data_IF_741414964325
#
_entry.id   IF_741414964325
#
_cell.length_a   1.000
_cell.length_b   1.000
_cell.length_c   1.000
_cell.angle_alpha   90.00
_cell.angle_beta   90.00
_cell.angle_gamma   90.00
#
_symmetry.space_group_name_H-M   'P 1'
#
loop_
_entity.id
_entity.type
_entity.pdbx_description
1 polymer ?
#
# COMPACT_ATOMS: atom_id res chain seq x y z
N UNK A 1 49.15 7.00 44.19
CA UNK A 1 48.08 8.18 43.59
C UNK A 1 47.78 7.25 42.44
N UNK A 2 46.93 7.27 41.54
CA UNK A 2 45.34 6.97 42.25
C UNK A 2 44.44 6.57 40.73
N UNK A 3 43.78 5.81 40.75
CA UNK A 3 42.86 5.28 41.52
C UNK A 3 41.52 5.78 40.98
N UNK A 4 40.46 5.09 40.18
CA UNK A 4 39.00 4.98 39.78
C UNK A 4 39.20 6.12 38.44
N UNK A 5 38.79 5.54 37.62
CA UNK A 5 36.93 4.63 37.72
C UNK A 5 36.73 3.71 36.35
N UNK A 6 35.66 2.79 36.21
CA UNK A 6 35.73 1.66 35.53
C UNK A 6 34.18 1.99 35.11
N UNK A 7 34.12 1.56 33.39
CA UNK A 7 32.84 0.90 33.18
C UNK A 7 32.98 0.43 31.88
N UNK A 8 32.66 -1.07 32.26
CA UNK A 8 32.69 -2.08 31.32
C UNK A 8 31.35 -2.59 30.86
N UNK A 9 31.11 -2.08 29.26
CA UNK A 9 30.02 -2.79 28.68
C UNK A 9 30.00 -4.26 28.56
N UNK A 10 29.31 -4.92 28.92
CA UNK A 10 29.24 -6.56 28.70
C UNK A 10 28.71 -6.90 27.46
N UNK A 11 29.44 -7.77 26.14
CA UNK A 11 28.19 -8.34 25.62
C UNK A 11 27.16 -9.72 26.03
N UNK A 12 26.00 -9.28 25.70
CA UNK A 12 24.75 -10.14 26.08
C UNK A 12 25.31 -11.60 24.91
N UNK A 13 25.56 -12.86 24.97
CA UNK A 13 25.56 -13.60 23.97
C UNK A 13 24.53 -14.52 24.82
N UNK A 14 23.72 -15.80 24.45
CA UNK A 14 22.90 -16.45 24.86
C UNK A 14 21.57 -16.23 25.06
N UNK A 15 20.32 -16.51 24.53
CA UNK A 15 20.45 -18.15 24.18
C UNK A 15 19.05 -18.73 23.11
N UNK A 16 19.54 -19.59 22.31
CA UNK A 16 18.46 -20.41 21.35
C UNK A 16 19.03 -21.73 21.53
N UNK A 17 17.79 -22.59 22.35
CA UNK A 17 18.08 -23.77 22.81
C UNK A 17 16.43 -23.98 23.33
N UNK A 18 15.48 -24.99 22.48
CA UNK A 18 14.53 -25.34 23.18
C UNK A 18 13.45 -25.93 21.34
N UNK A 19 13.17 -27.05 22.09
CA UNK A 19 12.79 -28.90 20.74
C UNK A 19 11.20 -28.48 21.13
N UNK A 20 10.98 -28.12 20.31
CA UNK A 20 9.34 -29.32 19.85
C UNK A 20 8.45 -29.36 20.63
N UNK A 21 7.15 -29.26 20.46
CA UNK A 21 5.70 -30.14 20.10
C UNK A 21 4.33 -29.59 19.34
N UNK A 22 3.53 -29.99 18.94
CA UNK A 22 2.77 -30.06 18.18
C UNK A 22 1.10 -30.46 18.55
N UNK A 23 0.18 -30.08 18.54
CA UNK A 23 -1.52 -31.00 18.35
C UNK A 23 -2.22 -30.48 20.12
N UNK A 24 -2.90 -30.06 20.07
CA UNK A 24 -4.83 -30.08 20.15
C UNK A 24 -6.31 -29.26 20.61
N UNK A 25 -6.73 -29.46 19.53
CA UNK A 25 -8.48 -29.28 19.80
C UNK A 25 -9.45 -27.57 20.11
N UNK A 26 -10.15 -27.95 18.88
CA UNK A 26 -12.00 -27.23 18.71
C UNK A 26 -12.51 -27.19 20.03
N UNK A 27 -13.15 -25.94 19.28
CA UNK A 27 -14.80 -25.95 19.14
C UNK A 27 -15.20 -25.09 20.67
N UNK A 28 -16.63 -24.11 19.68
CA UNK A 28 -17.77 -24.11 19.55
C UNK A 28 -18.39 -22.95 19.45
N UNK A 29 -19.89 -23.14 18.22
CA UNK A 29 -20.75 -22.37 18.28
C UNK A 29 -21.26 -20.99 18.21
N UNK A 30 -21.09 -20.06 16.97
CA UNK A 30 -22.47 -19.67 16.61
C UNK A 30 -23.17 -18.77 17.44
N UNK A 31 -23.76 -17.73 17.17
CA UNK A 31 -25.16 -17.03 16.87
C UNK A 31 -25.43 -15.68 16.33
N UNK A 32 -26.61 -15.40 15.53
CA UNK A 32 -26.70 -14.39 14.35
C UNK A 32 -28.15 -13.22 14.88
N UNK A 33 -27.39 -11.82 14.62
CA UNK A 33 -28.73 -11.19 13.46
C UNK A 33 -29.52 -9.89 14.80
N UNK A 34 -29.57 -8.75 13.14
CA UNK A 34 -30.33 -7.44 14.42
C UNK A 34 -31.17 -6.79 13.83
N UNK A 35 -32.13 -5.70 13.94
CA UNK A 35 -32.96 -4.65 13.66
C UNK A 35 -33.02 -3.45 14.18
N UNK A 36 -33.44 -2.11 13.78
CA UNK A 36 -33.90 -1.96 12.71
C UNK A 36 -34.26 -0.15 12.65
N UNK A 37 -34.67 0.06 11.20
CA UNK A 37 -35.35 1.65 11.39
C UNK A 37 -36.11 2.23 11.76
N UNK A 38 -36.63 3.49 11.79
CA UNK A 38 -37.14 4.24 10.82
C UNK A 38 -37.58 5.91 11.13
N UNK A 39 -37.55 7.13 10.27
CA UNK A 39 -38.65 7.94 9.51
C UNK A 39 -39.49 9.12 10.46
N UNK A 40 -38.78 10.24 10.60
CA UNK A 40 -39.67 11.06 9.52
C UNK A 40 -40.31 12.69 9.98
N UNK A 41 -40.61 13.27 8.90
CA UNK A 41 -41.73 14.34 8.82
C UNK A 41 -41.40 15.96 9.62
N UNK A 42 -41.62 16.81 8.54
CA UNK A 42 -42.24 18.21 8.42
C UNK A 42 -43.73 18.37 7.84
N UNK A 43 -44.92 19.52 8.09
CA UNK A 43 -44.64 20.65 6.91
C UNK A 43 -45.17 21.85 8.02
N UNK A 44 -45.23 23.04 7.14
CA UNK A 44 -46.42 24.07 6.94
C UNK A 44 -46.14 24.98 6.62
N UNK A 45 -47.03 25.89 6.08
CA UNK A 45 -47.13 27.18 5.27
C UNK A 45 -48.88 27.77 5.29
N UNK A 46 -48.92 28.73 5.23
CA UNK A 46 -49.96 30.39 4.62
C UNK A 46 -49.37 31.58 4.72
N UNK A 47 -49.57 32.44 4.71
CA UNK A 47 -50.69 33.12 2.94
C UNK A 47 -51.07 34.97 3.41
N UNK A 48 -51.33 35.35 2.50
CA UNK A 48 -52.82 36.40 2.85
C UNK A 48 -51.91 38.12 2.37
N UNK A 49 -52.39 39.01 1.85
CA UNK A 49 -53.16 39.13 1.03
C UNK A 49 -53.70 40.55 0.52
N UNK A 50 -54.37 41.19 -0.45
CA UNK A 50 -54.18 42.58 -1.24
C UNK A 50 -55.75 43.57 -0.56
N UNK A 51 -55.75 44.82 -0.12
CA UNK A 51 -57.08 45.45 -0.10
C UNK A 51 -56.93 46.64 -1.05
N UNK A 52 -57.94 47.18 -1.19
CA UNK A 52 -58.15 48.62 -2.12
C UNK A 52 -59.80 48.92 -2.04
N UNK A 53 -59.78 50.33 -2.94
CA UNK A 53 -60.61 51.37 -2.82
C UNK A 53 -61.40 52.20 -1.87
N UNK A 54 -61.42 53.49 -2.65
CA UNK A 54 -63.08 53.88 -2.96
C UNK A 54 -63.33 55.33 -1.44
N UNK A 55 -63.48 56.36 -2.56
CA UNK A 55 -64.14 57.62 -1.78
C UNK A 55 -64.44 58.94 -2.48
N UNK A 56 -65.81 59.67 -3.21
CA UNK A 56 -65.92 60.62 -3.32
C UNK A 56 -66.57 61.76 -3.11
N UNK A 57 -67.25 62.63 -3.57
CA UNK A 57 -67.08 63.53 -4.68
C UNK A 57 -67.42 64.97 -4.58
N UNK A 58 -67.33 65.74 -5.89
CA UNK A 58 -68.39 67.14 -5.23
C UNK A 58 -68.07 68.27 -6.66
N UNK A 59 -69.14 68.68 -7.05
CA UNK A 59 -69.28 69.83 -7.65
C UNK A 59 -68.53 69.77 -9.21
N UNK A 60 -69.62 71.07 -9.83
CA UNK A 60 -69.86 71.35 -11.62
C UNK A 60 -69.13 72.59 -11.77
N UNK A 61 -69.05 72.76 -13.52
CA UNK A 61 -69.28 73.60 -14.10
C UNK A 61 -69.31 73.65 -15.82
N UNK A 62 -69.72 74.05 -16.79
CA UNK A 62 -69.59 73.86 -18.36
C UNK A 62 -68.71 74.87 -18.27
N UNK A 63 -67.54 74.82 -19.78
CA UNK A 63 -67.43 75.69 -20.97
C UNK A 63 -67.11 74.42 -22.10
N UNK A 64 -67.29 75.48 -23.64
CA UNK A 64 -66.93 74.56 -24.52
C UNK A 64 -64.69 74.33 -25.14
N UNK A 65 -65.12 73.46 -26.07
CA UNK A 65 -63.87 73.29 -26.59
C UNK A 65 -63.12 74.63 -26.91
N UNK A 66 -61.51 74.67 -26.66
CA UNK A 66 -60.40 74.04 -27.73
C UNK A 66 -59.81 72.45 -27.16
N UNK A 67 -60.58 71.62 -26.29
CA UNK A 67 -60.22 70.47 -25.74
C UNK A 67 -59.32 69.62 -26.43
N UNK A 68 -59.16 69.44 -28.07
CA UNK A 68 -59.01 68.39 -28.75
C UNK A 68 -57.58 68.86 -29.10
N UNK A 69 -57.34 70.35 -29.41
CA UNK A 69 -55.42 70.53 -29.65
C UNK A 69 -54.64 70.57 -28.76
N UNK A 70 -54.90 71.30 -27.53
CA UNK A 70 -54.12 71.26 -26.17
C UNK A 70 -53.76 69.80 -25.60
N UNK A 71 -55.37 69.11 -25.16
CA UNK A 71 -55.08 67.94 -24.96
C UNK A 71 -54.27 66.80 -25.76
N UNK A 72 -54.30 66.67 -27.73
CA UNK A 72 -53.29 66.08 -28.36
C UNK A 72 -51.59 66.69 -28.31
N UNK A 73 -51.56 67.98 -27.30
CA UNK A 73 -49.99 68.47 -27.81
C UNK A 73 -49.73 67.48 -26.25
N UNK A 74 -50.27 67.70 -24.71
CA UNK A 74 -50.09 67.54 -23.81
C UNK A 74 -49.77 65.93 -23.67
N UNK A 75 -50.57 65.17 -24.54
CA UNK A 75 -50.59 64.18 -24.68
C UNK A 75 -49.56 63.30 -25.34
N UNK A 76 -48.86 64.19 -26.59
CA UNK A 76 -47.03 64.04 -27.22
C UNK A 76 -46.62 64.42 -26.36
N UNK A 77 -46.17 64.94 -25.25
CA UNK A 77 -45.03 65.91 -24.12
C UNK A 77 -45.12 64.90 -23.28
N UNK A 78 -46.34 63.71 -22.59
CA UNK A 78 -45.97 63.35 -21.58
C UNK A 78 -45.92 61.89 -22.42
N UNK A 79 -46.40 61.60 -23.14
CA UNK A 79 -45.95 60.76 -24.46
C UNK A 79 -44.47 60.24 -24.26
N UNK A 80 -43.74 61.08 -25.01
CA UNK A 80 -42.35 61.30 -25.10
C UNK A 80 -41.61 61.46 -23.96
N UNK A 81 -42.30 61.90 -22.59
CA UNK A 81 -41.34 62.45 -21.49
C UNK A 81 -41.44 60.74 -20.77
N UNK A 82 -42.61 60.03 -21.00
CA UNK A 82 -42.89 58.46 -20.33
C UNK A 82 -41.91 57.89 -21.49
N UNK A 83 -41.58 57.57 -22.20
CA UNK A 83 -40.92 56.67 -23.46
C UNK A 83 -38.86 57.18 -22.71
N UNK A 84 -39.09 58.33 -22.45
CA UNK A 84 -37.39 58.91 -22.14
C UNK A 84 -37.63 58.72 -20.98
N UNK A 85 -38.09 58.51 -20.02
CA UNK A 85 -38.06 57.79 -18.17
C UNK A 85 -38.06 56.55 -18.00
N UNK A 86 -39.01 55.83 -19.48
CA UNK A 86 -38.70 54.35 -19.43
C UNK A 86 -37.48 53.90 -20.25
N UNK A 87 -37.34 54.48 -20.64
CA UNK A 87 -35.90 53.99 -21.58
C UNK A 87 -34.43 54.46 -20.66
N UNK A 88 -34.56 55.71 -20.08
CA UNK A 88 -33.60 56.25 -18.82
C UNK A 88 -33.58 54.69 -17.82
N UNK A 89 -34.62 54.46 -17.70
CA UNK A 89 -35.19 53.17 -16.56
C UNK A 89 -34.62 52.24 -17.11
N UNK A 90 -34.90 51.99 -18.44
CA UNK A 90 -34.34 50.17 -18.60
C UNK A 90 -32.43 50.98 -19.36
N UNK A 91 -31.85 51.93 -19.29
CA UNK A 91 -30.20 52.51 -19.41
C UNK A 91 -30.13 52.21 -17.76
N UNK A 92 -30.52 52.51 -16.89
CA UNK A 92 -30.20 52.52 -15.19
C UNK A 92 -30.08 50.72 -15.05
N UNK A 93 -31.25 49.97 -15.29
CA UNK A 93 -31.30 48.95 -14.99
C UNK A 93 -29.93 47.87 -15.78
N UNK A 94 -29.82 48.28 -16.89
CA UNK A 94 -28.80 47.44 -17.64
C UNK A 94 -27.72 47.49 -17.16
N UNK A 95 -27.05 49.20 -16.75
CA UNK A 95 -26.04 49.35 -15.84
C UNK A 95 -25.93 48.44 -14.72
N UNK A 96 -26.53 48.25 -14.21
CA UNK A 96 -27.03 47.55 -12.60
C UNK A 96 -26.83 46.20 -12.80
N UNK A 97 -26.93 45.89 -13.75
CA UNK A 97 -27.24 44.34 -14.35
C UNK A 97 -25.43 44.47 -15.00
N UNK A 98 -24.95 45.30 -15.96
CA UNK A 98 -23.50 44.71 -16.32
C UNK A 98 -22.80 44.89 -15.07
N UNK A 99 -23.53 45.86 -14.03
CA UNK A 99 -21.80 46.16 -13.26
C UNK A 99 -21.90 44.56 -11.51
N UNK A 100 -23.41 44.07 -11.71
CA UNK A 100 -23.31 42.70 -11.04
C UNK A 100 -22.70 41.80 -11.39
N UNK A 101 -22.45 41.35 -12.74
CA UNK A 101 -21.78 40.34 -13.73
C UNK A 101 -19.99 40.70 -13.82
N UNK A 102 -19.76 42.17 -13.81
CA UNK A 102 -18.38 42.13 -13.80
C UNK A 102 -18.40 42.08 -12.31
N UNK A 103 -18.44 42.00 -11.21
CA UNK A 103 -18.45 42.02 -9.70
C UNK A 103 -18.16 39.77 -9.97
N UNK A 104 -18.99 39.53 -10.24
CA UNK A 104 -19.40 38.12 -10.57
C UNK A 104 -18.05 37.35 -11.14
N UNK A 105 -17.67 38.07 -12.35
CA UNK A 105 -16.39 37.49 -13.28
C UNK A 105 -15.48 37.49 -12.23
N UNK A 106 -15.36 38.78 -12.09
CA UNK A 106 -13.77 39.34 -10.92
C UNK A 106 -13.46 38.04 -10.00
N UNK A 107 -15.03 37.96 -9.10
CA UNK A 107 -14.77 37.33 -7.99
C UNK A 107 -15.02 35.44 -8.21
N UNK A 108 -15.04 34.99 -9.45
CA UNK A 108 -14.54 33.79 -9.98
C UNK A 108 -13.49 33.97 -10.64
N UNK A 109 -12.84 34.52 -11.48
CA UNK A 109 -11.41 34.83 -11.87
C UNK A 109 -10.42 35.09 -10.89
N UNK A 110 -10.37 35.85 -9.75
CA UNK A 110 -9.89 35.53 -8.23
C UNK A 110 -9.97 33.93 -7.81
N UNK A 111 -10.88 33.85 -7.95
CA UNK A 111 -11.24 32.05 -7.05
C UNK A 111 -10.60 30.87 -7.82
N UNK A 112 -10.37 31.35 -9.55
CA UNK A 112 -10.17 30.26 -10.64
C UNK A 112 -8.67 30.37 -10.80
N UNK A 113 -7.95 31.89 -10.60
CA UNK A 113 -6.43 32.33 -10.07
C UNK A 113 -5.98 31.53 -8.76
N UNK A 114 -6.75 31.42 -7.61
CA UNK A 114 -6.52 30.82 -6.11
C UNK A 114 -6.24 29.10 -6.72
N UNK A 115 -7.34 28.86 -7.17
CA UNK A 115 -6.82 27.40 -7.13
C UNK A 115 -5.81 27.16 -8.32
N UNK A 116 -5.79 27.83 -9.12
CA UNK A 116 -4.43 27.71 -10.09
C UNK A 116 -3.29 27.68 -9.40
N UNK A 117 -3.27 28.70 -7.91
CA UNK A 117 -2.25 28.96 -7.34
C UNK A 117 -1.65 27.72 -6.33
N UNK A 118 -2.51 27.20 -5.84
CA UNK A 118 -3.38 26.03 -4.97
C UNK A 118 -2.22 24.95 -5.61
N UNK A 119 -2.76 24.40 -6.80
CA UNK A 119 -3.15 23.33 -7.62
C UNK A 119 -1.05 23.53 -8.12
N UNK A 120 -0.38 24.52 -8.27
CA UNK A 120 1.04 24.95 -8.84
C UNK A 120 1.67 24.68 -7.19
N UNK A 121 1.23 24.98 -6.03
CA UNK A 121 1.70 25.18 -5.42
C UNK A 121 2.08 23.34 -4.80
N UNK A 122 0.79 22.75 -4.84
CA UNK A 122 1.21 20.68 -4.42
C UNK A 122 1.54 20.18 -5.64
N UNK A 123 1.20 20.76 -7.06
CA UNK A 123 2.26 20.44 -8.02
C UNK A 123 3.64 20.24 -7.58
N UNK A 124 4.62 21.63 -7.38
CA UNK A 124 5.80 21.56 -7.04
C UNK A 124 5.90 21.14 -6.24
N UNK A 125 5.33 20.80 -5.10
CA UNK A 125 5.62 20.42 -3.78
C UNK A 125 6.17 18.38 -3.86
N UNK A 126 4.95 18.26 -5.02
CA UNK A 126 5.08 16.82 -5.44
C UNK A 126 6.00 16.59 -5.73
N UNK A 127 6.79 17.32 -6.91
CA UNK A 127 7.81 17.39 -7.91
C UNK A 127 9.05 17.56 -6.98
N UNK A 128 9.45 18.38 -6.20
CA UNK A 128 10.37 18.50 -4.97
C UNK A 128 10.58 17.28 -4.13
N UNK A 129 9.69 16.26 -3.80
CA UNK A 129 10.01 15.33 -3.07
C UNK A 129 9.55 14.48 -3.87
N UNK A 130 9.47 14.35 -5.31
CA UNK A 130 9.81 13.56 -5.64
C UNK A 130 11.50 13.10 -6.22
N UNK A 131 11.85 14.47 -6.79
CA UNK A 131 13.25 14.79 -6.91
C UNK A 131 14.20 14.24 -5.84
N UNK A 132 13.85 14.89 -4.23
CA UNK A 132 14.53 14.68 -3.43
C UNK A 132 14.55 13.20 -2.99
N UNK A 133 13.43 12.13 -2.85
CA UNK A 133 13.37 10.67 -2.70
C UNK A 133 14.30 10.36 -3.75
N UNK A 134 14.01 10.84 -4.85
CA UNK A 134 14.99 10.20 -6.41
C UNK A 134 16.41 10.70 -5.89
N UNK A 135 17.25 11.64 -5.80
CA UNK A 135 18.12 11.77 -5.62
C UNK A 135 18.52 11.21 -4.12
N UNK A 136 18.05 10.63 -2.92
CA UNK A 136 18.33 9.95 -1.87
C UNK A 136 18.79 8.83 -2.02
N UNK A 137 17.53 8.09 -3.18
CA UNK A 137 17.76 6.70 -3.57
C UNK A 137 18.77 6.64 -4.83
N UNK A 138 19.30 7.36 -5.08
CA UNK A 138 20.62 7.13 -6.06
C UNK A 138 22.14 7.64 -4.90
N UNK A 139 21.92 7.49 -3.57
CA UNK A 139 22.99 7.47 -3.11
C UNK A 139 23.38 6.23 -2.39
N UNK A 140 24.80 6.01 -2.34
CA UNK A 140 25.15 4.60 -1.81
C UNK A 140 25.17 4.63 -0.66
N UNK A 141 24.76 3.33 0.23
CA UNK A 141 24.77 3.17 1.27
C UNK A 141 25.70 3.88 2.33
N UNK A 142 25.87 4.22 3.37
CA UNK A 142 26.62 4.23 4.31
C UNK A 142 27.72 3.59 4.54
N UNK A 143 28.83 3.69 4.65
CA UNK A 143 29.98 2.60 5.16
C UNK A 143 29.57 1.30 6.10
N UNK A 144 28.88 2.32 7.11
CA UNK A 144 28.60 1.46 8.62
C UNK A 144 27.89 0.58 8.29
N UNK A 145 26.42 0.72 7.32
CA UNK A 145 25.75 -0.12 6.45
C UNK A 145 26.29 -1.36 5.92
N UNK A 146 27.29 -1.14 4.93
CA UNK A 146 27.74 -1.92 4.16
C UNK A 146 28.88 -3.23 5.48
N UNK A 147 29.37 -2.71 6.39
CA UNK A 147 29.78 -3.19 7.23
C UNK A 147 29.22 -4.31 7.95
N UNK A 148 27.68 -3.70 8.52
CA UNK A 148 26.58 -4.27 9.19
C UNK A 148 26.28 -5.39 8.51
N UNK A 149 25.77 -5.44 6.83
CA UNK A 149 25.11 -6.52 6.31
C UNK A 149 27.10 -7.39 6.22
N UNK A 150 28.20 -6.96 5.78
CA UNK A 150 28.78 -7.63 5.78
C UNK A 150 29.30 -8.91 7.05
N UNK A 151 29.47 -8.25 8.25
CA UNK A 151 28.74 -9.09 9.17
C UNK A 151 28.19 -10.13 9.54
N UNK A 152 26.61 -9.31 9.40
CA UNK A 152 25.44 -10.18 9.95
C UNK A 152 24.74 -11.31 8.45
N UNK A 153 25.00 -10.41 7.51
CA UNK A 153 24.03 -11.45 5.84
C UNK A 153 25.39 -12.66 5.52
N UNK A 154 25.44 -13.34 5.45
CA UNK A 154 26.04 -14.06 4.12
C UNK A 154 26.08 -14.10 2.68
N UNK A 155 25.09 -13.99 2.91
CA UNK A 155 24.31 -13.85 1.71
C UNK A 155 25.02 -12.50 0.69
N UNK A 156 25.24 -11.67 1.74
CA UNK A 156 25.56 -10.42 1.49
C UNK A 156 27.20 -10.50 0.73
N UNK A 157 27.97 -11.21 1.53
CA UNK A 157 29.70 -11.55 1.58
C UNK A 157 29.45 -12.53 0.35
N UNK A 158 29.20 -13.30 0.02
CA UNK A 158 28.95 -13.96 -1.50
C UNK A 158 28.57 -13.38 -2.77
N UNK A 159 27.96 -12.30 -2.82
CA UNK A 159 27.22 -11.48 -3.84
C UNK A 159 28.02 -10.94 -4.54
N UNK A 160 28.63 -10.68 -5.52
CA UNK A 160 29.47 -9.70 -6.36
C UNK A 160 29.06 -8.36 -6.22
N UNK A 161 29.90 -7.23 -6.32
CA UNK A 161 30.24 -6.10 -5.86
C UNK A 161 29.53 -5.31 -6.53
N UNK A 162 29.33 -5.90 -8.54
CA UNK A 162 28.84 -4.97 -8.80
C UNK A 162 27.12 -5.28 -8.59
N UNK A 163 26.41 -6.10 -8.12
CA UNK A 163 25.45 -6.39 -8.14
C UNK A 163 24.75 -6.27 -6.53
N UNK A 164 25.48 -6.11 -5.45
CA UNK A 164 25.36 -5.20 -4.57
C UNK A 164 25.47 -4.16 -5.04
N UNK A 165 25.95 -3.12 -5.62
CA UNK A 165 25.98 -1.43 -5.69
C UNK A 165 24.77 -1.39 -6.89
N UNK A 166 23.96 -2.40 -7.54
CA UNK A 166 22.53 -2.52 -8.27
C UNK A 166 21.45 -2.63 -6.96
N UNK A 167 21.92 -3.44 -5.97
CA UNK A 167 20.63 -3.32 -4.83
C UNK A 167 20.48 -2.46 -4.09
N UNK A 168 21.82 -1.13 -3.65
CA UNK A 168 21.48 -0.52 -2.79
C UNK A 168 20.53 0.61 -2.91
N UNK A 169 20.09 0.90 -4.26
CA UNK A 169 18.86 2.13 -4.52
C UNK A 169 17.60 1.24 -3.93
N UNK A 170 17.59 -0.11 -4.45
CA UNK A 170 16.36 -0.92 -4.17
C UNK A 170 16.36 -1.19 -2.39
N UNK A 171 16.96 -1.53 -1.87
CA UNK A 171 17.24 -1.50 -0.40
C UNK A 171 16.98 -0.02 0.33
N UNK A 172 17.12 1.17 -0.29
CA UNK A 172 16.76 2.12 0.22
C UNK A 172 15.89 2.61 0.42
N UNK A 173 15.00 2.11 -1.24
CA UNK A 173 13.83 2.12 -1.59
C UNK A 173 12.86 1.40 -0.67
N UNK A 174 12.96 0.07 -0.21
CA UNK A 174 12.67 -0.57 0.93
C UNK A 174 12.28 -0.04 2.07
N UNK A 175 13.55 0.53 2.61
CA UNK A 175 13.57 1.16 3.94
C UNK A 175 12.88 2.27 4.44
N UNK A 176 12.44 3.19 2.79
CA UNK A 176 11.53 3.97 2.99
C UNK A 176 9.99 4.24 2.57
N UNK A 177 9.26 3.29 2.14
CA UNK A 177 8.75 2.56 1.86
C UNK A 177 7.67 1.74 2.78
N UNK A 178 8.72 0.62 3.44
CA UNK A 178 7.93 -0.53 3.87
C UNK A 178 8.58 0.03 5.61
N UNK A 179 7.50 0.13 6.49
CA UNK A 179 6.96 0.08 7.39
C UNK A 179 7.58 -0.91 8.45
N UNK A 180 8.61 -0.62 9.50
CA UNK A 180 8.79 -2.12 10.10
C UNK A 180 8.16 -1.41 11.79
N UNK A 181 7.69 -2.96 12.14
CA UNK A 181 6.74 -2.29 13.60
C UNK A 181 7.18 -3.38 14.47
N UNK A 182 7.73 -3.00 15.46
CA UNK A 182 8.16 -3.78 16.65
C UNK A 182 7.06 -4.98 17.49
N UNK A 183 6.99 -6.21 17.15
CA UNK A 183 6.15 -6.58 18.05
C UNK A 183 6.49 -6.97 19.77
N UNK A 184 5.34 -7.44 20.67
CA UNK A 184 5.97 -8.60 21.96
C UNK A 184 6.76 -7.52 22.97
N UNK A 185 6.86 -6.21 22.14
CA UNK A 185 7.75 -5.23 23.11
C UNK A 185 9.09 -5.08 22.68
N UNK A 186 9.26 -5.30 21.61
CA UNK A 186 10.26 -5.70 20.77
C UNK A 186 10.94 -3.86 20.25
N UNK A 187 11.65 -3.08 20.42
CA UNK A 187 12.30 -2.09 19.68
C UNK A 187 12.75 -2.54 18.56
N UNK A 188 12.02 -1.90 17.31
CA UNK A 188 13.10 -2.06 16.00
C UNK A 188 14.50 -1.54 16.00
N UNK A 189 15.24 -2.01 15.42
CA UNK A 189 16.88 -1.39 15.05
C UNK A 189 16.92 -0.84 13.87
N UNK A 190 18.06 -0.50 13.42
CA UNK A 190 18.46 -0.11 11.84
C UNK A 190 19.22 -1.33 11.44
N UNK A 191 19.57 -1.88 12.62
CA UNK A 191 20.21 -3.35 11.83
C UNK A 191 19.34 -4.30 11.62
N UNK A 192 17.73 -4.61 12.50
CA UNK A 192 17.06 -5.47 11.84
C UNK A 192 16.39 -5.28 10.47
N UNK A 193 16.14 -3.95 10.31
CA UNK A 193 15.27 -3.18 8.77
C UNK A 193 16.55 -3.34 8.10
N UNK A 194 17.91 -3.73 8.38
CA UNK A 194 18.90 -3.32 6.69
C UNK A 194 19.06 -4.94 6.45
N UNK A 195 18.77 -5.62 7.61
CA UNK A 195 19.15 -7.28 7.33
C UNK A 195 18.45 -7.83 6.62
N UNK A 196 16.86 -7.42 7.03
CA UNK A 196 15.70 -7.85 6.46
C UNK A 196 15.59 -6.96 5.12
N UNK A 197 15.71 -5.74 5.19
CA UNK A 197 15.57 -5.27 3.81
C UNK A 197 16.56 -5.91 2.30
N UNK A 198 17.74 -6.34 3.11
CA UNK A 198 18.51 -6.25 1.93
C UNK A 198 18.02 -7.89 1.46
N UNK A 199 17.83 -8.86 2.76
CA UNK A 199 17.51 -10.41 1.98
C UNK A 199 16.54 -10.29 1.22
N UNK A 200 15.31 -9.48 1.75
CA UNK A 200 13.83 -9.44 0.74
C UNK A 200 14.23 -8.75 -0.74
N UNK A 201 14.95 -7.85 -1.09
CA UNK A 201 15.90 -7.59 -1.93
C UNK A 201 16.44 -7.77 -3.06
N UNK A 202 17.33 -9.33 -2.44
CA UNK A 202 17.53 -10.36 -3.00
C UNK A 202 16.39 -10.77 -4.49
N UNK A 203 15.55 -11.20 -3.90
CA UNK A 203 14.77 -11.68 -4.52
C UNK A 203 14.56 -10.91 -5.47
N UNK A 204 14.35 -9.55 -5.39
CA UNK A 204 13.41 -8.94 -6.89
C UNK A 204 14.92 -7.63 -7.07
N UNK A 205 15.98 -8.53 -6.90
CA UNK A 205 17.30 -7.94 -8.08
C UNK A 205 17.73 -7.43 -9.02
N UNK A 206 16.97 -8.73 -9.88
CA UNK A 206 16.63 -8.45 -11.60
C UNK A 206 15.31 -7.88 -11.81
N UNK A 207 14.19 -7.68 -11.06
CA UNK A 207 13.04 -7.23 -11.16
C UNK A 207 12.40 -5.87 -10.67
N UNK A 208 11.54 -5.24 -11.19
CA UNK A 208 10.78 -3.61 -10.72
C UNK A 208 10.72 -3.76 -9.43
N UNK A 209 11.42 -3.01 -8.36
CA UNK A 209 10.76 -2.56 -6.69
C UNK A 209 9.60 -2.30 -6.73
N UNK A 210 9.14 -1.96 -7.82
CA UNK A 210 7.24 -1.88 -7.66
C UNK A 210 6.72 -3.57 -7.23
N UNK A 211 6.91 -4.40 -7.48
CA UNK A 211 6.52 -5.25 -7.13
C UNK A 211 6.41 -5.25 -5.30
N UNK A 212 7.09 -4.84 -4.25
CA UNK A 212 6.98 -4.32 -3.36
C UNK A 212 5.81 -3.19 -2.73
N UNK A 213 5.16 -2.41 -3.87
CA UNK A 213 4.24 -1.47 -3.80
C UNK A 213 3.41 -1.60 -2.82
N UNK A 214 2.46 -2.81 -2.39
CA UNK A 214 1.66 -3.22 -1.67
C UNK A 214 1.82 -3.71 -0.61
N UNK A 215 2.97 -3.62 0.16
CA UNK A 215 3.66 -3.96 1.41
C UNK A 215 3.88 -2.77 1.74
N UNK A 216 2.98 -2.75 2.90
CA UNK A 216 2.51 -1.67 3.98
C UNK A 216 3.59 -1.69 5.36
N UNK A 217 3.69 -2.83 6.11
CA UNK A 217 5.07 -3.24 6.84
C UNK A 217 5.15 -4.65 7.03
N UNK A 218 6.38 -4.66 7.83
CA UNK A 218 7.24 -6.03 8.34
C UNK A 218 7.12 -5.98 9.86
N UNK A 219 6.04 -6.89 10.24
CA UNK A 219 5.92 -6.36 11.60
C UNK A 219 7.03 -8.02 12.24
N UNK A 220 7.91 -7.24 13.21
CA UNK A 220 8.85 -7.94 13.99
C UNK A 220 8.84 -8.38 15.30
N UNK A 221 8.75 -9.61 15.68
CA UNK A 221 8.93 -10.08 16.96
C UNK A 221 9.97 -10.67 17.63
N UNK A 222 10.34 -10.59 18.87
CA UNK A 222 11.42 -11.52 19.24
C UNK A 222 11.98 -12.87 19.01
N UNK A 223 10.30 -13.72 18.88
CA UNK A 223 10.91 -15.06 19.22
C UNK A 223 9.42 -15.50 18.28
N UNK A 224 9.50 -17.16 17.81
CA UNK A 224 7.94 -17.36 17.66
C UNK A 224 7.26 -17.32 18.33
N UNK A 225 5.98 -16.78 17.76
CA UNK A 225 4.28 -16.71 18.42
C UNK A 225 3.42 -17.94 17.52
N UNK A 226 2.49 -17.78 18.62
CA UNK A 226 1.03 -18.40 17.72
C UNK A 226 -0.09 -17.39 17.38
N UNK A 227 -0.40 -17.27 16.32
CA UNK A 227 -1.84 -16.74 16.13
C UNK A 227 -2.78 -17.54 16.01
N UNK A 228 -3.98 -17.25 16.35
CA UNK A 228 -4.61 -18.36 16.35
C UNK A 228 -5.32 -17.46 15.15
N UNK A 229 -5.54 -17.96 14.31
CA UNK A 229 -6.22 -17.34 12.68
C UNK A 229 -7.81 -18.61 12.27
N UNK A 230 -9.10 -17.49 12.19
CA UNK A 230 -9.90 -17.89 11.28
C UNK A 230 -10.34 -17.34 10.33
N UNK A 231 -10.04 -17.98 9.43
CA UNK A 231 -10.65 -18.13 8.13
C UNK A 231 -11.87 -18.37 7.83
N UNK A 232 -12.63 -17.28 6.98
CA UNK A 232 -13.94 -17.33 6.97
C UNK A 232 -14.41 -18.04 5.51
N UNK A 233 -14.73 -18.88 4.99
CA UNK A 233 -14.84 -19.17 3.56
C UNK A 233 -16.15 -18.39 2.94
N UNK A 234 -16.14 -18.40 1.51
CA UNK A 234 -17.30 -17.99 0.62
C UNK A 234 -18.94 -18.63 1.36
N UNK A 235 -19.05 -19.79 1.74
CA UNK A 235 -20.23 -20.59 2.57
C UNK A 235 -20.22 -20.10 4.27
N UNK A 236 -19.56 -19.28 4.92
CA UNK A 236 -19.47 -19.08 6.30
C UNK A 236 -18.85 -19.72 6.71
N UNK A 237 -18.37 -21.16 6.73
CA UNK A 237 -17.26 -22.17 7.46
C UNK A 237 -16.05 -21.63 8.06
N UNK A 238 -15.42 -21.12 9.18
CA UNK A 238 -14.21 -20.83 9.61
C UNK A 238 -13.45 -21.83 10.19
N UNK A 239 -12.79 -21.79 9.86
CA UNK A 239 -11.44 -22.61 10.11
C UNK A 239 -10.63 -22.37 10.91
N UNK A 240 -11.12 -22.61 12.25
CA UNK A 240 -9.75 -22.80 13.31
C UNK A 240 -8.57 -23.57 13.12
N UNK A 241 -7.45 -22.62 12.72
CA UNK A 241 -6.01 -23.28 12.69
C UNK A 241 -4.87 -22.66 13.87
N UNK A 242 -4.14 -23.72 14.58
CA UNK A 242 -3.18 -23.34 15.27
C UNK A 242 -1.74 -23.62 14.30
N UNK A 243 -1.46 -23.13 13.91
CA UNK A 243 0.02 -22.99 13.59
C UNK A 243 1.07 -22.36 14.03
N UNK A 244 2.02 -22.76 14.09
CA UNK A 244 3.25 -22.06 14.81
C UNK A 244 4.19 -21.40 13.75
N UNK A 245 3.66 -20.14 13.92
CA UNK A 245 4.74 -19.01 13.60
C UNK A 245 6.24 -18.12 13.23
N UNK A 246 6.38 -19.05 12.19
CA UNK A 246 7.89 -18.84 11.60
C UNK A 246 7.68 -16.85 10.74
N UNK A 247 7.52 -17.14 10.21
CA UNK A 247 5.82 -16.08 9.64
C UNK A 247 5.26 -16.27 9.08
N UNK A 248 4.58 -15.25 8.44
CA UNK A 248 3.48 -15.10 7.58
C UNK A 248 3.06 -13.81 7.01
N UNK A 249 2.27 -14.15 5.99
CA UNK A 249 1.78 -12.75 4.87
C UNK A 249 0.16 -12.59 5.57
N UNK A 250 -0.12 -11.38 6.37
CA UNK A 250 -0.95 -10.92 6.94
C UNK A 250 -1.77 -10.51 5.72
N UNK A 251 -2.99 -10.14 5.50
CA UNK A 251 -3.49 -9.14 4.59
C UNK A 251 -2.32 -9.24 3.22
N UNK A 252 -2.60 -9.31 1.88
CA UNK A 252 -1.41 -8.89 0.53
C UNK A 252 -0.39 -7.51 0.88
N UNK A 253 -0.63 -6.92 2.06
CA UNK A 253 0.04 -6.06 2.78
C UNK A 253 1.33 -5.65 3.79
N UNK A 254 1.36 -6.99 4.82
CA UNK A 254 2.05 -6.99 5.76
C UNK A 254 2.93 -8.51 5.72
N UNK A 255 3.92 -8.56 5.55
CA UNK A 255 4.90 -9.91 6.36
C UNK A 255 4.91 -9.76 7.79
N UNK A 256 4.90 -11.04 8.55
CA UNK A 256 5.28 -11.18 9.83
C UNK A 256 6.66 -12.19 10.24
N UNK A 257 7.40 -12.01 10.94
CA UNK A 257 9.14 -12.24 10.82
C UNK A 257 9.48 -12.56 12.70
N UNK A 258 10.08 -14.01 13.23
CA UNK A 258 10.91 -13.56 14.20
C UNK A 258 11.75 -13.28 14.04
N UNK A 259 12.58 -12.58 15.03
CA UNK A 259 14.03 -12.11 14.94
C UNK A 259 14.76 -12.75 15.03
N UNK A 260 14.52 -13.55 16.26
CA UNK A 260 15.32 -14.84 16.29
C UNK A 260 15.60 -16.13 15.03
N UNK A 261 14.54 -16.13 14.52
CA UNK A 261 14.60 -16.97 13.33
C UNK A 261 15.38 -16.06 11.83
N UNK A 262 15.61 -14.49 12.04
CA UNK A 262 16.01 -14.12 11.07
C UNK A 262 17.87 -14.09 11.34
N UNK A 263 17.86 -14.25 12.62
CA UNK A 263 19.49 -14.15 13.08
C UNK A 263 19.62 -15.83 12.74
N UNK A 264 19.00 -16.47 13.19
CA UNK A 264 19.50 -18.23 12.58
C UNK A 264 19.59 -18.37 11.26
N UNK A 265 18.62 -17.76 10.14
CA UNK A 265 19.05 -17.36 8.95
C UNK A 265 20.11 -17.30 8.71
N UNK A 266 20.93 -16.61 9.12
CA UNK A 266 22.31 -16.38 8.56
C UNK A 266 23.83 -17.82 9.26
N UNK A 267 23.12 -18.85 9.80
CA UNK A 267 23.96 -19.62 10.00
C UNK A 267 24.31 -20.80 8.75
N UNK A 268 26.22 -20.66 8.48
CA UNK A 268 26.90 -21.01 7.28
C UNK A 268 26.45 -22.71 7.14
N UNK A 269 26.10 -22.73 6.02
CA UNK A 269 25.52 -24.59 5.77
C UNK A 269 24.01 -24.56 6.28
N UNK A 270 23.37 -24.22 6.84
CA UNK A 270 22.40 -24.08 6.95
C UNK A 270 21.51 -23.78 5.25
N UNK A 271 20.29 -24.82 5.18
CA UNK A 271 19.44 -24.34 3.74
C UNK A 271 18.25 -22.91 4.25
N UNK A 272 17.87 -23.22 5.53
CA UNK A 272 16.91 -22.00 6.39
C UNK A 272 17.19 -20.22 6.32
N UNK A 273 15.92 -20.40 5.67
CA UNK A 273 16.25 -18.13 5.52
C UNK A 273 15.01 -17.71 5.57
N UNK A 274 14.54 -17.54 6.69
CA UNK A 274 12.91 -17.14 6.81
C UNK A 274 12.63 -15.94 6.45
N UNK A 275 13.65 -14.80 5.87
CA UNK A 275 13.44 -13.74 5.25
C UNK A 275 13.19 -14.27 3.79
N UNK A 276 14.02 -14.82 3.70
CA UNK A 276 13.71 -15.73 1.50
C UNK A 276 12.34 -16.43 1.45
N UNK A 277 12.38 -17.01 2.18
CA UNK A 277 10.74 -17.82 2.77
C UNK A 277 9.18 -16.78 2.53
N UNK A 278 9.43 -16.17 3.46
CA UNK A 278 8.69 -15.20 3.62
C UNK A 278 8.14 -14.17 2.52
N UNK A 279 9.69 -13.59 1.75
CA UNK A 279 8.97 -13.01 0.58
C UNK A 279 8.62 -14.02 -0.74
N UNK A 280 9.17 -14.82 -0.40
CA UNK A 280 8.51 -16.04 -1.58
C UNK A 280 7.35 -16.27 -1.42
N UNK A 281 6.78 -16.32 -0.01
CA UNK A 281 5.14 -16.59 -0.19
C UNK A 281 4.66 -15.06 -0.54
N UNK A 282 4.88 -13.70 -0.28
CA UNK A 282 4.45 -12.57 -0.55
C UNK A 282 4.65 -12.25 -2.19
N UNK A 283 5.72 -13.05 -2.29
CA UNK A 283 6.16 -12.59 -4.69
C UNK A 283 4.94 -13.80 -4.87
N UNK A 284 4.70 -14.87 -4.64
CA UNK A 284 3.71 -15.37 -5.14
C UNK A 284 1.89 -15.54 -5.22
N UNK A 285 2.06 -14.73 -3.56
CA UNK A 285 0.58 -13.77 -3.32
C UNK A 285 0.27 -13.01 -4.72
N UNK A 286 1.29 -12.20 -4.74
CA UNK A 286 1.59 -10.97 -5.89
C UNK A 286 0.90 -11.33 -6.59
N UNK A 287 1.22 -12.72 -7.46
CA UNK A 287 0.57 -12.84 -8.82
C UNK A 287 -0.92 -14.21 -8.61
N UNK A 288 -1.31 -14.05 -7.79
CA UNK A 288 -2.69 -14.88 -7.36
C UNK A 288 -2.19 -16.55 -7.10
N UNK A 289 -0.85 -16.65 -6.27
CA UNK A 289 -0.43 -17.93 -6.74
C UNK A 289 0.10 -18.92 -7.57
N UNK A 290 0.40 -18.26 -8.92
CA UNK A 290 0.49 -18.50 -10.00
C UNK A 290 2.00 -19.26 -10.07
N UNK A 291 2.35 -19.14 -9.00
CA UNK A 291 3.99 -19.85 -9.59
C UNK A 291 3.99 -21.15 -8.29
N UNK A 292 3.20 -21.17 -7.37
CA UNK A 292 3.04 -22.61 -6.86
C UNK A 292 1.93 -23.06 -7.47
N UNK A 293 0.72 -22.69 -7.61
CA UNK A 293 -0.34 -23.26 -7.93
C UNK A 293 -0.57 -24.29 -9.85
N UNK A 294 -0.23 -24.98 -10.10
CA UNK A 294 -0.08 -25.51 -11.33
C UNK A 294 -1.59 -25.01 -12.11
N UNK A 295 -2.31 -25.51 -11.62
CA UNK A 295 -3.71 -24.89 -12.10
C UNK A 295 -3.55 -23.21 -12.98
N UNK A 296 -2.57 -22.54 -12.75
CA UNK A 296 -2.72 -21.44 -13.10
C UNK A 296 -2.42 -21.26 -14.62
N UNK A 297 -3.42 -21.05 -15.60
CA UNK A 297 -3.24 -21.26 -16.99
C UNK A 297 -2.04 -20.07 -17.94
N UNK A 298 -1.51 -19.57 -17.40
CA UNK A 298 -0.21 -19.00 -17.84
C UNK A 298 0.72 -19.65 -18.72
N UNK A 299 0.20 -20.00 -20.10
CA UNK A 299 1.09 -20.78 -21.25
C UNK A 299 2.95 -20.07 -21.00
N UNK A 300 2.92 -19.03 -20.23
CA UNK A 300 4.67 -18.75 -20.15
C UNK A 300 5.52 -19.24 -18.36
N UNK A 301 4.98 -20.18 -17.69
CA UNK A 301 4.90 -20.96 -16.82
C UNK A 301 4.74 -22.51 -16.94
N UNK A 302 4.34 -22.82 -17.93
CA UNK A 302 4.19 -24.34 -18.58
C UNK A 302 5.67 -25.49 -18.35
N UNK A 303 6.66 -24.85 -18.73
CA UNK A 303 7.80 -25.57 -18.27
C UNK A 303 7.95 -25.22 -16.92
N UNK A 304 7.99 -24.10 -16.26
CA UNK A 304 7.99 -23.67 -14.88
C UNK A 304 7.37 -24.80 -13.86
N UNK A 305 6.00 -24.71 -14.26
CA UNK A 305 5.15 -25.62 -13.46
C UNK A 305 5.32 -27.10 -13.48
N UNK A 306 5.64 -27.77 -14.53
CA UNK A 306 6.33 -29.11 -14.68
C UNK A 306 7.52 -29.28 -14.40
N UNK A 307 8.29 -28.48 -13.92
CA UNK A 307 9.34 -28.54 -13.23
C UNK A 307 8.87 -28.59 -11.57
N UNK A 308 8.50 -27.79 -11.05
CA UNK A 308 8.45 -27.69 -9.97
C UNK A 308 7.39 -28.96 -9.23
N UNK A 309 5.90 -29.00 -10.00
CA UNK A 309 5.19 -30.30 -9.84
C UNK A 309 6.11 -31.24 -9.56
N UNK A 310 6.93 -31.93 -10.74
CA UNK A 310 7.61 -32.76 -10.51
C UNK A 310 8.76 -32.81 -9.45
N UNK A 311 9.49 -32.22 -9.19
CA UNK A 311 10.75 -31.62 -7.99
C UNK A 311 9.56 -31.97 -6.69
N UNK A 312 8.57 -31.35 -6.56
CA UNK A 312 7.85 -31.41 -5.57
C UNK A 312 7.40 -32.91 -5.21
N UNK A 313 6.53 -33.52 -5.96
CA UNK A 313 6.27 -34.68 -6.09
C UNK A 313 7.28 -35.61 -5.42
N UNK A 314 8.70 -35.43 -6.37
CA UNK A 314 10.04 -36.48 -5.82
C UNK A 314 9.87 -35.90 -4.17
N UNK A 315 9.99 -34.85 -3.88
CA UNK A 315 10.77 -34.34 -2.58
C UNK A 315 9.10 -35.05 -1.70
N UNK A 316 7.94 -35.22 -1.92
CA UNK A 316 7.41 -35.64 -1.26
C UNK A 316 7.39 -37.09 -0.89
N UNK A 317 7.73 -37.89 -2.11
CA UNK A 317 8.42 -39.16 -2.21
C UNK A 317 9.37 -39.79 -1.63
N UNK A 318 10.85 -38.74 -1.70
CA UNK A 318 11.64 -39.25 -0.29
C UNK A 318 11.33 -38.92 1.03
N UNK A 319 10.54 -38.11 1.49
CA UNK A 319 9.73 -37.92 2.72
C UNK A 319 8.93 -39.22 3.19
N UNK A 320 8.25 -39.63 2.23
CA UNK A 320 7.88 -40.67 2.86
C UNK A 320 8.50 -42.05 3.29
N UNK A 321 9.88 -42.21 2.58
CA UNK A 321 10.42 -43.46 2.82
C UNK A 321 11.28 -42.58 3.62
N UNK A 322 11.50 -41.82 4.22
CA UNK A 322 12.76 -41.35 5.48
C UNK A 322 13.86 -40.99 4.42
N UNK A 323 14.01 -40.48 3.37
CA UNK A 323 15.21 -39.95 2.75
C UNK A 323 15.68 -38.84 3.26
N UNK A 324 16.79 -38.75 3.43
CA UNK A 324 18.08 -37.21 3.63
C UNK A 324 17.77 -36.22 2.36
N UNK A 325 17.21 -35.27 2.29
CA UNK A 325 17.26 -34.36 0.95
C UNK A 325 17.54 -33.05 1.22
N UNK A 326 17.87 -32.22 0.33
CA UNK A 326 18.49 -31.58 0.34
C UNK A 326 17.63 -29.95 0.45
N UNK A 327 16.45 -30.16 -0.02
CA UNK A 327 15.22 -29.13 -0.03
C UNK A 327 14.47 -29.78 1.27
N UNK A 328 14.14 -28.45 2.58
CA UNK A 328 13.88 -29.34 3.82
C UNK A 328 12.67 -30.07 3.88
N UNK A 329 12.24 -30.98 4.43
CA UNK A 329 10.87 -32.07 4.51
C UNK A 329 9.60 -30.87 4.60
N UNK A 330 9.99 -30.00 5.26
CA UNK A 330 8.70 -29.10 5.58
C UNK A 330 7.99 -28.28 4.16
N UNK A 331 8.61 -28.68 2.68
CA UNK A 331 8.11 -28.01 1.56
C UNK A 331 7.48 -29.45 1.11
N UNK A 332 7.57 -30.52 1.61
CA UNK A 332 6.26 -31.30 1.31
C UNK A 332 5.06 -31.42 1.93
N UNK A 333 4.85 -29.97 3.01
CA UNK A 333 3.24 -29.46 3.38
C UNK A 333 2.40 -29.48 2.59
N UNK A 334 3.01 -29.13 1.02
CA UNK A 334 2.17 -28.01 0.26
C UNK A 334 3.09 -27.51 -1.11
N UNK A 335 2.52 -27.22 -2.45
CA UNK A 335 3.17 -26.36 -3.49
C UNK A 335 3.69 -25.47 -3.48
N UNK A 336 3.13 -24.46 -2.20
CA UNK A 336 3.46 -23.18 -2.13
C UNK A 336 5.19 -23.17 -0.93
N UNK A 337 4.67 -24.05 0.09
CA UNK A 337 6.05 -24.11 1.15
C UNK A 337 6.89 -24.49 0.27
N UNK A 338 6.86 -25.83 -1.17
CA UNK A 338 8.11 -26.51 -1.76
C UNK A 338 8.64 -25.10 -2.24
N UNK A 339 8.08 -24.21 -2.77
CA UNK A 339 8.53 -22.96 -3.71
C UNK A 339 9.86 -21.81 -3.01
N UNK A 340 8.99 -21.70 -1.37
CA UNK A 340 9.15 -21.03 0.21
C UNK A 340 10.55 -21.67 -0.04
N UNK A 341 10.90 -23.15 0.46
CA UNK A 341 12.09 -23.92 0.87
C UNK A 341 13.04 -24.19 -0.71
N UNK A 342 12.57 -24.18 -2.10
CA UNK A 342 13.71 -23.95 -3.05
C UNK A 342 14.12 -23.13 -3.43
N UNK A 343 13.88 -21.28 -2.85
CA UNK A 343 13.95 -20.39 -2.67
C UNK A 343 15.14 -20.15 -1.54
N UNK A 344 14.77 -20.53 -0.87
CA UNK A 344 15.78 -20.93 0.23
C UNK A 344 17.13 -21.34 0.11
N UNK A 345 17.05 -22.81 0.04
CA UNK A 345 17.73 -23.96 -0.88
C UNK A 345 18.53 -23.28 -1.95
N UNK A 346 17.91 -22.13 -2.70
CA UNK A 346 18.12 -21.36 -3.89
C UNK A 346 19.40 -20.42 -3.63
N UNK A 347 19.37 -20.13 -2.63
CA UNK A 347 19.94 -18.92 -2.13
C UNK A 347 21.14 -19.26 -1.18
N UNK A 348 20.72 -20.35 -0.45
CA UNK A 348 21.90 -20.56 0.67
C UNK A 348 22.72 -21.78 0.03
N UNK A 349 22.61 -23.04 -0.44
CA UNK A 349 22.95 -24.10 -0.74
C UNK A 349 22.77 -24.39 -2.72
N UNK A 350 23.40 -22.93 -3.05
CA UNK A 350 23.19 -23.52 -4.69
C UNK A 350 24.24 -23.93 -5.11
N UNK A 351 25.30 -24.21 -4.59
CA UNK A 351 26.08 -25.83 -5.60
C UNK A 351 25.32 -26.67 -5.47
N UNK A 352 24.96 -27.16 -4.40
CA UNK A 352 24.50 -28.67 -3.79
C UNK A 352 23.42 -28.52 -4.69
N UNK A 353 22.68 -27.39 -4.91
CA UNK A 353 20.89 -27.53 -5.37
C UNK A 353 21.36 -27.31 -7.29
N UNK A 354 22.61 -26.54 -7.86
CA UNK A 354 22.29 -27.09 -8.96
C UNK A 354 22.96 -28.35 -9.32
N UNK A 355 23.79 -28.89 -8.41
CA UNK A 355 24.48 -30.40 -8.47
C UNK A 355 22.90 -31.38 -8.21
N UNK A 356 22.41 -31.54 -7.37
CA UNK A 356 21.18 -32.47 -6.86
C UNK A 356 20.25 -32.20 -7.91
N UNK A 357 19.64 -31.07 -7.89
CA UNK A 357 18.26 -30.31 -8.55
C UNK A 357 18.33 -29.10 -9.81
N UNK A 358 19.53 -30.37 -10.85
CA UNK A 358 19.84 -29.11 -11.86
C UNK A 358 18.64 -28.44 -12.82
N UNK A 359 17.79 -29.24 -13.00
CA UNK A 359 16.04 -28.79 -13.67
C UNK A 359 15.41 -27.49 -12.79
N UNK A 360 15.34 -27.49 -11.45
CA UNK A 360 14.98 -26.64 -10.75
C UNK A 360 15.64 -25.76 -10.47
N UNK A 361 17.25 -25.56 -10.57
CA UNK A 361 18.14 -24.96 -10.43
C UNK A 361 18.29 -23.46 -11.78
N UNK A 362 17.70 -24.27 -12.75
CA UNK A 362 17.52 -23.56 -13.68
C UNK A 362 16.30 -22.93 -14.48
N UNK A 363 15.20 -23.23 -13.42
CA UNK A 363 14.31 -22.54 -13.42
C UNK A 363 14.15 -21.34 -12.68
N UNK A 364 14.70 -21.87 -11.03
CA UNK A 364 14.73 -20.37 -10.19
C UNK A 364 16.08 -19.63 -10.71
N UNK A 365 16.89 -20.06 -11.73
CA UNK A 365 17.73 -19.25 -12.26
C UNK A 365 17.31 -18.19 -13.33
N UNK A 366 16.47 -18.95 -14.17
CA UNK A 366 15.66 -18.15 -15.13
C UNK A 366 14.36 -16.77 -14.23
N UNK A 367 13.82 -17.64 -12.71
CA UNK A 367 12.74 -17.22 -12.15
C UNK A 367 13.50 -15.31 -11.65
N UNK A 368 14.52 -15.97 -10.99
CA UNK A 368 15.27 -14.62 -10.29
C UNK A 368 16.21 -13.69 -10.96
N UNK A 369 16.86 -14.48 -12.16
CA UNK A 369 17.50 -13.68 -12.95
C UNK A 369 18.91 -13.90 -12.53
N UNK A 370 19.48 -14.69 -11.66
CA UNK A 370 20.39 -15.04 -10.63
C UNK A 370 21.25 -16.05 -10.74
N UNK A 371 22.71 -16.00 -10.05
CA UNK A 371 23.10 -17.27 -10.24
C UNK A 371 24.08 -17.17 -9.17
N UNK A 372 23.48 -17.83 -8.24
CA UNK A 372 24.28 -17.62 -6.58
C UNK A 372 25.38 -19.05 -6.11
N UNK A 373 25.33 -19.93 -7.73
CA UNK A 373 26.04 -20.63 -7.34
C UNK A 373 27.55 -20.61 -7.96
N UNK A 374 27.47 -19.26 -8.50
CA UNK A 374 28.86 -18.21 -9.53
C UNK A 374 28.78 -17.27 -8.24
N UNK A 375 28.60 -16.85 -7.04
CA UNK A 375 28.76 -15.93 -6.44
C UNK A 375 30.32 -16.05 -5.02
#
# INVERSE_FOLDING_TARGET
MGALDRLEARPLARACTGRSSRTRLCAALRQTRPCGSTARASPGAARLRRGALCGEPGARSTHTAPARALRRAALRWHGRERIRNESDGVRARRRAVEGTVNEIELRVALVAGAVVVVLGVLWLRSFLRARRRAALLREPLPPEWRELLAERVPLYRRMPEELRREMEPKVRAFLEDVRFVGCGGLEVTDEMRLVIAWQACVLIARRDPGVYASLASVLVYPDEFVVEESEEDEAGVVTEGTRVLSGQTFDTDRIVLSWRDVCESSAPGDAYNVVLHEFAHYLDHTVGNALSDASSRLRALEEWHAVLEREYEALCSAVERGEDTLIDPYGAEDPAEFFAVATETFFELPAEMEQRHPRLYVELQKFYGLDPARW
#
